data_IF_934834350611
#
_entry.id   IF_934834350611
#
_cell.length_a   1.000
_cell.length_b   1.000
_cell.length_c   1.000
_cell.angle_alpha   90.00
_cell.angle_beta   90.00
_cell.angle_gamma   90.00
#
_symmetry.space_group_name_H-M   'P 1'
#
loop_
_entity.id
_entity.type
_entity.pdbx_description
1 polymer ?
#
# COMPACT_ATOMS: atom_id res chain seq x y z
N UNK A 1 15.18 40.54 -22.75
CA UNK A 1 14.89 40.63 -21.25
C UNK A 1 13.37 39.78 -21.56
N UNK A 2 12.99 38.74 -20.33
CA UNK A 2 12.13 38.12 -20.72
C UNK A 2 11.04 38.63 -20.08
N UNK A 3 9.32 38.46 -20.71
CA UNK A 3 8.43 39.29 -20.59
C UNK A 3 7.75 38.46 -19.84
N UNK A 4 8.48 37.47 -18.52
CA UNK A 4 7.67 36.84 -17.16
C UNK A 4 6.62 35.66 -17.59
N UNK A 5 6.45 35.77 -19.15
CA UNK A 5 5.98 34.35 -19.79
C UNK A 5 6.61 32.78 -18.66
N UNK A 6 5.52 32.19 -17.84
CA UNK A 6 5.70 30.90 -17.30
C UNK A 6 5.33 30.02 -18.68
N UNK A 7 5.73 29.15 -19.82
CA UNK A 7 5.78 27.96 -20.58
C UNK A 7 5.47 27.00 -19.56
N UNK A 8 4.17 26.54 -19.70
CA UNK A 8 3.61 25.08 -18.67
C UNK A 8 3.72 24.48 -20.01
N UNK A 9 4.35 23.03 -20.06
CA UNK A 9 4.44 21.95 -20.95
C UNK A 9 3.68 20.69 -20.41
N UNK A 10 3.25 20.18 -21.04
CA UNK A 10 2.60 18.91 -20.59
C UNK A 10 3.50 17.71 -20.99
N UNK A 11 4.59 17.06 -20.17
CA UNK A 11 5.09 16.09 -20.35
C UNK A 11 4.44 14.85 -19.76
N UNK A 12 4.51 13.92 -21.20
CA UNK A 12 3.70 12.76 -21.04
C UNK A 12 4.14 11.63 -20.22
N UNK A 13 4.13 11.01 -19.33
CA UNK A 13 4.26 9.93 -18.80
C UNK A 13 4.53 8.95 -19.25
N UNK A 14 4.96 8.41 -20.15
CA UNK A 14 5.40 7.39 -21.08
C UNK A 14 5.61 6.37 -20.48
N UNK A 15 6.28 6.29 -19.04
CA UNK A 15 6.85 5.14 -18.06
C UNK A 15 5.16 4.80 -17.80
N UNK A 16 4.66 5.40 -17.18
CA UNK A 16 3.33 4.52 -16.86
C UNK A 16 2.45 3.77 -17.56
N UNK A 17 2.63 4.48 -18.93
CA UNK A 17 1.75 3.70 -20.13
C UNK A 17 2.48 2.56 -20.70
N UNK A 18 3.67 2.27 -20.71
CA UNK A 18 4.55 1.29 -20.55
C UNK A 18 4.25 0.20 -19.63
N UNK A 19 3.71 1.04 -18.44
CA UNK A 19 3.66 -0.37 -17.33
C UNK A 19 2.32 -0.67 -17.46
N UNK A 20 1.13 -0.16 -17.61
CA UNK A 20 0.14 -0.20 -18.14
C UNK A 20 -0.13 -1.85 -19.23
N UNK A 21 0.95 -1.32 -20.23
CA UNK A 21 1.18 -2.03 -21.67
C UNK A 21 1.35 -3.50 -20.96
N UNK A 22 2.60 -3.58 -20.54
CA UNK A 22 3.13 -4.89 -19.60
C UNK A 22 2.42 -5.52 -19.34
N UNK A 23 1.40 -5.25 -18.09
CA UNK A 23 0.39 -5.11 -17.15
C UNK A 23 -1.12 -6.06 -17.92
N UNK A 24 -1.24 -5.50 -19.34
CA UNK A 24 -2.06 -5.87 -20.29
C UNK A 24 -1.47 -7.01 -20.98
N UNK A 25 -0.19 -7.08 -21.58
CA UNK A 25 0.29 -8.30 -21.91
C UNK A 25 0.01 -9.57 -20.89
N UNK A 26 0.24 -9.35 -19.71
CA UNK A 26 1.13 -10.42 -18.86
C UNK A 26 -0.83 -10.98 -18.65
N UNK A 27 -1.92 -10.29 -18.70
CA UNK A 27 -3.24 -10.74 -18.63
C UNK A 27 -3.44 -11.66 -19.55
N UNK A 28 -2.88 -10.79 -21.00
CA UNK A 28 -3.45 -11.64 -22.18
C UNK A 28 -2.79 -12.59 -22.75
N UNK A 29 -1.59 -13.00 -21.82
CA UNK A 29 -0.55 -13.96 -22.03
C UNK A 29 -0.88 -15.43 -20.72
N UNK A 30 -1.69 -15.07 -20.05
CA UNK A 30 -1.98 -16.11 -18.79
C UNK A 30 -2.73 -17.33 -19.31
N UNK A 31 -1.98 -18.18 -18.69
CA UNK A 31 -2.81 -19.23 -19.49
C UNK A 31 -3.06 -20.43 -18.26
N UNK A 32 -4.27 -21.17 -17.94
CA UNK A 32 -3.80 -22.26 -17.16
C UNK A 32 -3.41 -21.66 -15.21
N UNK A 33 -3.63 -20.39 -14.76
CA UNK A 33 -3.56 -19.76 -13.62
C UNK A 33 -5.06 -19.17 -13.30
N UNK A 34 -4.85 -18.39 -12.30
CA UNK A 34 -5.86 -17.74 -11.18
C UNK A 34 -6.12 -16.55 -12.37
N UNK A 35 -4.62 -15.77 -12.70
CA UNK A 35 -4.85 -14.58 -13.90
C UNK A 35 -5.57 -14.58 -15.14
N UNK A 36 -5.86 -15.96 -15.88
CA UNK A 36 -6.34 -16.34 -16.96
C UNK A 36 -8.10 -16.88 -16.58
N UNK A 37 -8.35 -17.43 -15.39
CA UNK A 37 -9.83 -17.47 -15.02
C UNK A 37 -10.47 -16.25 -15.13
N UNK A 38 -9.70 -14.86 -14.08
CA UNK A 38 -10.28 -13.77 -13.74
C UNK A 38 -10.09 -13.28 -15.42
N UNK A 39 -9.57 -12.73 -16.40
CA UNK A 39 -9.95 -12.55 -17.12
C UNK A 39 -10.93 -13.06 -18.48
N UNK A 40 -10.97 -14.23 -18.18
CA UNK A 40 -12.66 -15.01 -18.95
C UNK A 40 -13.86 -14.75 -18.30
N UNK A 41 -13.66 -13.91 -16.73
CA UNK A 41 -14.81 -13.62 -16.13
C UNK A 41 -14.86 -11.74 -16.67
N UNK A 42 -14.11 -11.16 -17.24
CA UNK A 42 -14.08 -10.19 -17.46
C UNK A 42 -14.36 -10.17 -18.89
N UNK A 43 -13.88 -10.54 -19.75
CA UNK A 43 -14.26 -10.53 -21.45
C UNK A 43 -15.87 -10.86 -21.63
N UNK A 44 -16.28 -10.54 -22.42
CA UNK A 44 -17.63 -10.77 -23.11
C UNK A 44 -17.03 -12.23 -23.72
N UNK A 45 -18.04 -12.88 -23.58
CA UNK A 45 -18.66 -14.74 -24.27
C UNK A 45 -19.02 -14.18 -25.76
N UNK A 46 -18.19 -14.77 -26.58
CA UNK A 46 -18.47 -13.81 -27.76
C UNK A 46 -20.15 -15.22 -28.45
N UNK A 47 -20.45 -15.98 -27.80
CA UNK A 47 -21.21 -16.90 -27.67
C UNK A 47 -22.84 -16.87 -26.86
N UNK A 48 -22.55 -15.65 -25.48
CA UNK A 48 -23.39 -15.69 -24.88
C UNK A 48 -24.17 -14.29 -25.12
N UNK A 49 -25.17 -14.34 -24.70
CA UNK A 49 -26.14 -13.11 -24.41
C UNK A 49 -25.57 -11.98 -23.48
N UNK A 50 -25.79 -10.57 -23.81
CA UNK A 50 -25.11 -9.54 -22.35
C UNK A 50 -25.84 -10.02 -21.36
N UNK A 51 -26.78 -10.13 -21.87
CA UNK A 51 -28.01 -10.96 -20.59
C UNK A 51 -27.85 -11.35 -19.79
N UNK A 52 -27.10 -12.82 -20.09
CA UNK A 52 -26.78 -14.15 -19.08
C UNK A 52 -25.57 -13.08 -18.45
N UNK A 53 -24.62 -12.73 -19.38
CA UNK A 53 -23.24 -11.84 -18.89
C UNK A 53 -24.04 -11.13 -17.47
N UNK A 54 -24.58 -10.25 -17.61
CA UNK A 54 -25.47 -9.29 -16.49
C UNK A 54 -26.02 -10.09 -15.39
N UNK A 55 -26.85 -11.63 -15.76
CA UNK A 55 -27.55 -12.26 -14.79
C UNK A 55 -26.34 -12.95 -14.26
N UNK A 56 -25.33 -12.79 -14.58
CA UNK A 56 -24.15 -13.92 -13.41
C UNK A 56 -23.65 -12.87 -12.69
N UNK A 57 -23.85 -11.81 -13.27
CA UNK A 57 -23.26 -10.47 -11.95
C UNK A 57 -24.40 -10.07 -11.17
N UNK A 58 -25.31 -11.16 -11.16
CA UNK A 58 -26.89 -10.35 -10.44
C UNK A 58 -26.58 -10.37 -8.80
N UNK A 59 -27.15 -9.68 -7.88
CA UNK A 59 -27.17 -9.30 -6.58
C UNK A 59 -27.31 -11.04 -5.95
N UNK A 60 -26.68 -11.17 -5.05
CA UNK A 60 -27.13 -12.18 -4.56
C UNK A 60 -28.68 -12.83 -3.60
N UNK A 61 -28.98 -13.67 -4.32
CA UNK A 61 -30.54 -13.96 -4.00
C UNK A 61 -31.59 -13.78 -2.97
N UNK A 62 -30.63 -13.43 -1.59
CA UNK A 62 -31.29 -13.58 -0.44
C UNK A 62 -29.95 -12.23 0.42
N UNK A 63 -30.45 -11.59 1.39
CA UNK A 63 -29.59 -10.89 2.29
C UNK A 63 -29.68 -11.11 3.70
N UNK A 64 -30.53 -12.57 3.78
CA UNK A 64 -31.00 -12.77 4.86
C UNK A 64 -30.56 -13.69 5.40
N UNK A 65 -29.28 -14.64 5.25
CA UNK A 65 -27.89 -15.34 5.57
C UNK A 65 -26.95 -14.57 6.11
N UNK A 66 -26.50 -12.91 5.77
CA UNK A 66 -25.42 -12.29 5.82
C UNK A 66 -26.21 -11.20 7.35
N UNK A 67 -27.64 -10.44 7.34
CA UNK A 67 -27.98 -10.12 7.90
C UNK A 67 -27.94 -9.90 9.48
N UNK A 68 -28.10 -11.36 10.09
CA UNK A 68 -28.27 -11.42 11.12
C UNK A 68 -26.74 -11.38 11.71
N UNK A 69 -25.66 -11.50 11.24
CA UNK A 69 -24.16 -11.62 11.72
C UNK A 69 -23.70 -10.05 11.97
N UNK A 70 -24.03 -9.38 11.17
CA UNK A 70 -23.15 -7.78 11.17
C UNK A 70 -23.77 -6.52 11.31
N UNK A 71 -23.96 -6.91 12.68
CA UNK A 71 -23.94 -5.32 13.59
C UNK A 71 -22.99 -4.57 13.74
N UNK A 72 -22.21 -3.92 12.72
CA UNK A 72 -21.32 -3.54 12.74
C UNK A 72 -21.47 -1.98 12.09
N UNK A 73 -20.72 -1.06 13.43
CA UNK A 73 -20.84 0.28 13.00
C UNK A 73 -19.98 0.83 11.75
N UNK A 74 -19.63 0.10 10.99
CA UNK A 74 -19.24 0.50 9.75
C UNK A 74 -20.57 0.57 8.92
N UNK A 75 -21.62 -0.10 8.51
CA UNK A 75 -22.73 -0.22 8.13
C UNK A 75 -23.69 1.52 8.82
N UNK A 76 -23.43 1.60 9.65
CA UNK A 76 -24.23 2.89 10.26
C UNK A 76 -23.81 4.18 9.51
N UNK A 77 -25.45 4.41 9.14
CA UNK A 77 -25.02 6.26 8.36
C UNK A 77 -25.16 5.41 6.52
N UNK A 78 -25.22 4.31 6.07
CA UNK A 78 -25.07 3.83 4.79
C UNK A 78 -27.05 3.53 4.39
N UNK A 79 -26.99 4.17 2.80
CA UNK A 79 -28.42 4.05 2.70
C UNK A 79 -28.53 2.59 1.93
N UNK A 80 -29.75 2.39 1.89
CA UNK A 80 -30.39 0.62 1.40
C UNK A 80 -29.22 0.21 0.35
N UNK A 81 -29.38 1.16 -1.16
CA UNK A 81 -28.41 0.89 -1.99
C UNK A 81 -27.01 0.63 -1.66
N UNK A 82 -26.43 1.18 -1.08
CA UNK A 82 -24.99 1.01 -0.41
C UNK A 82 -24.58 -0.01 0.85
N UNK A 83 -25.58 -0.20 1.37
CA UNK A 83 -25.90 -1.25 2.37
C UNK A 83 -26.24 -2.51 1.27
N UNK A 84 -26.47 -2.22 0.54
CA UNK A 84 -26.95 -3.72 -0.20
C UNK A 84 -25.65 -4.27 -1.22
N UNK A 85 -25.13 -3.00 -2.02
CA UNK A 85 -23.61 -2.83 -2.48
C UNK A 85 -22.38 -3.77 -1.79
N UNK A 86 -21.90 -2.98 0.01
CA UNK A 86 -21.43 -3.53 1.00
C UNK A 86 -21.58 -5.13 0.61
N UNK A 87 -23.02 -5.17 0.76
CA UNK A 87 -23.30 -7.05 1.40
C UNK A 87 -23.11 -8.50 -0.04
N UNK A 88 -22.79 -7.41 -1.12
CA UNK A 88 -22.88 -8.18 -2.79
C UNK A 88 -21.59 -7.83 -2.74
N UNK A 89 -20.48 -7.01 -1.94
CA UNK A 89 -18.88 -7.46 -2.17
C UNK A 89 -18.81 -8.39 -0.92
N UNK A 90 -19.29 -8.63 0.13
CA UNK A 90 -18.40 -9.51 1.16
C UNK A 90 -19.19 -10.60 0.99
N UNK A 91 -19.92 -11.42 -0.42
CA UNK A 91 -20.59 -12.36 -0.95
C UNK A 91 -19.50 -13.51 -1.10
N UNK A 92 -18.11 -13.20 -1.46
CA UNK A 92 -17.14 -14.22 -1.60
C UNK A 92 -17.09 -13.98 -3.37
N UNK A 93 -17.56 -13.34 -4.31
CA UNK A 93 -17.20 -13.51 -5.33
C UNK A 93 -15.96 -13.26 -6.06
N UNK A 94 -15.96 -13.86 -6.93
CA UNK A 94 -14.43 -13.12 -7.51
C UNK A 94 -14.06 -11.79 -8.55
N UNK A 95 -15.13 -11.24 -8.76
CA UNK A 95 -15.46 -10.08 -9.13
C UNK A 95 -16.44 -8.96 -8.61
N UNK A 96 -16.74 -8.07 -8.00
CA UNK A 96 -17.75 -7.38 -8.33
C UNK A 96 -17.63 -5.53 -8.93
N UNK A 97 -18.47 -5.13 -9.02
CA UNK A 97 -18.34 -4.21 -9.97
C UNK A 97 -19.48 -2.91 -9.25
N UNK A 98 -19.43 -1.57 -8.70
CA UNK A 98 -19.81 -0.89 -7.41
C UNK A 98 -19.64 0.01 -8.82
N UNK A 99 -20.96 0.54 -9.64
CA UNK A 99 -21.20 1.70 -10.07
C UNK A 99 -22.33 2.54 -9.46
N UNK A 100 -21.95 3.87 -9.73
CA UNK A 100 -22.47 4.87 -9.44
C UNK A 100 -22.20 6.49 -9.51
N UNK A 101 -23.30 7.44 -10.45
CA UNK A 101 -22.87 8.57 -10.98
C UNK A 101 -22.22 9.46 -9.37
N UNK A 102 -21.25 10.44 -9.97
CA UNK A 102 -20.78 11.71 -8.76
C UNK A 102 -21.88 11.49 -7.50
N UNK A 103 -21.26 11.90 -6.65
CA UNK A 103 -21.53 12.21 -5.11
C UNK A 103 -22.77 11.17 -4.76
N UNK A 104 -22.31 10.23 -5.20
CA UNK A 104 -23.49 9.13 -4.79
C UNK A 104 -23.14 7.98 -3.10
N UNK A 105 -21.31 8.92 -2.61
CA UNK A 105 -20.85 7.67 -1.71
C UNK A 105 -20.11 7.01 -2.18
N UNK A 106 -19.89 6.23 -3.60
CA UNK A 106 -18.94 5.42 -3.37
C UNK A 106 -17.56 5.49 -2.90
N UNK A 107 -17.46 6.47 -2.77
CA UNK A 107 -16.45 5.83 -1.52
C UNK A 107 -16.79 5.55 -0.11
N UNK A 108 -17.57 6.19 0.48
CA UNK A 108 -17.96 5.84 1.51
C UNK A 108 -18.54 4.34 1.64
N UNK A 109 -19.18 3.77 0.99
CA UNK A 109 -19.44 2.65 0.35
C UNK A 109 -18.40 1.63 0.19
N UNK A 110 -17.20 2.04 -0.43
CA UNK A 110 -16.07 1.42 -0.64
C UNK A 110 -15.39 1.36 0.94
N UNK A 111 -15.17 2.01 1.36
CA UNK A 111 -14.71 2.56 3.16
C UNK A 111 -15.40 1.28 4.34
N UNK A 112 -16.65 1.57 3.83
CA UNK A 112 -17.43 0.30 5.16
C UNK A 112 -17.14 -0.70 4.71
N UNK A 113 -16.79 -1.52 2.89
CA UNK A 113 -16.47 -2.60 2.84
C UNK A 113 -15.31 -2.84 2.42
N UNK A 114 -14.24 -2.50 2.75
CA UNK A 114 -13.03 -2.09 3.27
C UNK A 114 -12.81 -2.96 4.32
N UNK A 115 -13.62 -1.90 5.32
CA UNK A 115 -13.35 -2.07 7.27
C UNK A 115 -14.15 -3.63 7.14
N UNK A 116 -15.06 -4.07 6.60
CA UNK A 116 -15.14 -4.99 7.00
C UNK A 116 -14.30 -5.98 6.62
N UNK A 117 -13.73 -6.12 5.12
CA UNK A 117 -13.03 -7.24 4.48
C UNK A 117 -11.89 -6.78 5.39
N UNK A 118 -11.13 -6.38 5.84
CA UNK A 118 -9.91 -5.95 6.94
C UNK A 118 -10.23 -6.79 8.05
N UNK A 119 -11.50 -7.51 8.36
CA UNK A 119 -11.95 -8.01 9.57
C UNK A 119 -11.46 -9.76 9.33
N UNK A 120 -11.97 -10.18 8.34
CA UNK A 120 -12.01 -11.34 7.69
C UNK A 120 -10.37 -11.61 7.42
N UNK A 121 -9.86 -10.83 6.15
CA UNK A 121 -8.98 -10.90 5.01
C UNK A 121 -7.33 -10.32 6.16
N UNK A 122 -6.44 -11.38 5.63
CA UNK A 122 -5.36 -10.64 6.32
C UNK A 122 -4.56 -9.46 5.48
N UNK A 123 -4.77 -9.39 4.27
CA UNK A 123 -4.41 -8.32 4.05
C UNK A 123 -5.25 -7.72 2.81
N UNK A 124 -5.42 -6.74 2.38
CA UNK A 124 -6.62 -5.79 1.84
C UNK A 124 -5.84 -5.37 0.65
N UNK A 125 -5.80 -5.10 -0.42
CA UNK A 125 -5.07 -3.90 -1.45
C UNK A 125 -5.72 -3.66 -1.95
N UNK A 126 -6.14 -2.13 -1.88
CA UNK A 126 -6.75 -1.10 -2.89
C UNK A 126 -5.82 -0.49 -3.15
N UNK A 127 -6.30 0.16 -4.63
CA UNK A 127 -5.69 0.51 -5.86
C UNK A 127 -6.80 1.85 -6.14
N UNK A 128 -5.81 2.79 -6.69
CA UNK A 128 -6.67 4.30 -7.38
C UNK A 128 -5.86 4.52 -8.18
N UNK A 129 -6.31 5.35 -9.26
CA UNK A 129 -5.97 5.45 -10.53
C UNK A 129 -5.06 7.16 -10.18
N UNK A 130 -5.14 7.77 -9.25
CA UNK A 130 -4.48 8.88 -8.89
C UNK A 130 -4.00 9.18 -7.38
N UNK A 131 -2.50 9.42 -7.57
CA UNK A 131 -2.50 9.63 -5.72
C UNK A 131 -3.11 10.37 -4.90
N UNK A 132 -4.09 11.40 -5.68
CA UNK A 132 -4.57 12.26 -4.47
C UNK A 132 -6.09 11.09 -3.92
N UNK A 133 -6.55 10.63 -5.29
CA UNK A 133 -7.46 9.20 -4.07
C UNK A 133 -7.22 8.00 -3.39
N UNK A 134 -6.07 8.19 -3.48
CA UNK A 134 -5.54 6.90 -3.28
C UNK A 134 -4.97 7.56 -1.47
N UNK A 135 -4.46 8.96 -1.24
CA UNK A 135 -4.33 9.11 -0.24
C UNK A 135 -5.62 9.51 0.69
N UNK A 136 -6.93 9.91 -0.51
CA UNK A 136 -8.18 10.40 0.53
C UNK A 136 -8.61 8.90 1.11
N UNK A 137 -8.03 7.91 0.19
CA UNK A 137 -8.55 6.47 1.21
C UNK A 137 -8.24 5.97 1.91
N UNK A 138 -6.60 6.15 2.01
CA UNK A 138 -5.40 6.30 3.09
C UNK A 138 -6.34 7.16 4.28
N UNK A 139 -6.57 8.12 4.14
CA UNK A 139 -6.75 9.06 5.53
C UNK A 139 -8.34 8.36 5.87
N UNK A 140 -9.36 8.27 4.98
CA UNK A 140 -10.33 7.70 5.51
C UNK A 140 -10.47 6.22 6.23
N UNK A 141 -9.75 5.32 5.58
CA UNK A 141 -9.61 3.82 6.33
C UNK A 141 -8.99 4.25 7.20
N UNK A 142 -7.90 5.16 7.54
CA UNK A 142 -7.03 5.18 9.07
C UNK A 142 -8.06 5.65 9.93
N UNK A 143 -9.15 6.90 9.34
CA UNK A 143 -9.90 7.72 10.43
C UNK A 143 -11.13 6.35 10.59
N UNK A 144 -11.18 5.48 9.94
CA UNK A 144 -12.21 4.42 10.08
C UNK A 144 -11.80 3.17 11.29
N UNK A 145 -10.58 3.78 11.46
CA UNK A 145 -9.52 3.05 12.48
C UNK A 145 -9.38 1.25 11.58
N UNK A 146 -8.62 1.30 10.37
CA UNK A 146 -7.93 0.97 9.96
C UNK A 146 -6.70 0.71 9.52
N UNK A 147 -5.75 -0.51 10.20
CA UNK A 147 -4.08 -0.05 9.74
C UNK A 147 -4.05 -0.06 8.33
N UNK A 148 -3.43 1.10 8.07
CA UNK A 148 -2.91 1.00 6.44
C UNK A 148 -1.51 1.18 6.23
N UNK A 149 -1.43 1.06 5.32
CA UNK A 149 -0.33 1.20 4.49
C UNK A 149 0.17 2.14 2.82
N UNK A 150 0.67 3.02 3.08
CA UNK A 150 0.10 3.90 1.96
C UNK A 150 1.42 3.75 0.98
N UNK A 151 1.39 2.77 0.33
CA UNK A 151 2.38 2.60 -0.88
C UNK A 151 2.45 3.03 -2.20
N UNK A 152 4.26 3.68 -2.43
CA UNK A 152 4.03 5.04 -3.38
C UNK A 152 4.59 5.71 -3.68
N UNK A 153 5.44 6.86 -4.19
CA UNK A 153 6.50 7.69 -4.23
C UNK A 153 6.43 8.74 -3.51
N UNK A 154 6.75 8.90 -2.02
CA UNK A 154 6.48 9.71 -1.24
C UNK A 154 6.43 11.16 -1.40
N UNK A 155 7.65 11.48 -2.48
CA UNK A 155 7.38 12.71 -2.80
C UNK A 155 6.25 13.83 -3.42
N UNK A 156 5.08 12.37 -3.79
CA UNK A 156 3.36 12.82 -4.42
C UNK A 156 2.75 12.25 -3.31
N UNK A 157 3.34 11.98 -1.93
CA UNK A 157 1.85 11.54 -0.55
C UNK A 157 1.96 13.19 -0.27
N UNK A 158 0.34 13.06 0.29
CA UNK A 158 0.33 14.50 1.27
C UNK A 158 0.83 14.59 2.40
N UNK A 159 1.02 15.55 2.70
CA UNK A 159 1.48 15.35 4.31
C UNK A 159 0.57 14.81 5.16
N UNK A 160 -0.64 15.38 5.32
CA UNK A 160 -1.37 14.45 6.15
C UNK A 160 -1.07 12.92 6.62
N UNK A 161 -1.76 12.11 5.23
CA UNK A 161 -0.84 10.76 5.22
C UNK A 161 0.22 10.19 5.06
N UNK A 162 1.40 11.20 5.48
CA UNK A 162 3.23 10.75 4.94
C UNK A 162 3.45 9.82 6.26
N UNK A 163 2.49 9.80 7.50
CA UNK A 163 2.97 8.85 8.68
C UNK A 163 2.15 7.34 8.18
N UNK A 164 1.20 6.86 7.25
CA UNK A 164 0.78 6.20 6.48
C UNK A 164 1.60 5.75 6.09
N UNK A 165 2.88 6.22 5.15
CA UNK A 165 3.63 5.18 4.67
C UNK A 165 4.67 4.47 5.48
N UNK A 166 5.73 3.55 4.40
CA UNK A 166 6.33 2.82 5.18
C UNK A 166 7.48 3.66 5.86
N UNK A 167 7.85 4.64 5.46
CA UNK A 167 8.87 5.04 6.39
C UNK A 167 8.35 5.94 7.43
N UNK A 168 7.31 6.36 7.33
CA UNK A 168 6.55 7.13 8.26
C UNK A 168 6.58 6.35 9.69
N UNK A 169 5.47 5.30 9.11
CA UNK A 169 5.54 3.97 9.93
C UNK A 169 7.04 4.03 11.10
N UNK A 170 7.98 3.54 9.97
CA UNK A 170 9.36 3.27 10.40
C UNK A 170 9.87 4.32 11.51
N UNK A 171 9.32 5.80 10.91
CA UNK A 171 10.05 6.72 11.97
C UNK A 171 9.46 7.21 13.16
N UNK A 172 8.08 6.31 13.26
CA UNK A 172 7.40 7.02 14.67
C UNK A 172 7.75 5.43 15.41
N UNK A 173 8.35 4.23 14.82
CA UNK A 173 8.69 3.34 15.91
C UNK A 173 9.47 2.82 16.80
N UNK A 174 9.21 2.43 17.94
CA UNK A 174 10.39 2.68 19.43
C UNK A 174 11.59 2.06 18.62
N UNK A 175 11.55 0.74 17.78
CA UNK A 175 12.93 0.47 17.54
C UNK A 175 13.86 1.13 16.44
N UNK A 176 13.52 2.24 16.11
CA UNK A 176 13.73 3.11 15.37
C UNK A 176 15.03 3.83 15.76
N UNK A 177 14.22 4.58 17.17
CA UNK A 177 15.37 5.13 18.39
C UNK A 177 16.61 4.50 18.49
N UNK A 178 16.33 2.92 18.58
CA UNK A 178 17.62 2.17 19.04
C UNK A 178 18.23 2.15 18.10
N UNK A 179 17.89 2.18 16.61
CA UNK A 179 18.71 1.50 15.61
C UNK A 179 19.95 2.87 15.45
N UNK A 180 18.62 3.87 15.44
CA UNK A 180 20.02 5.03 15.32
C UNK A 180 21.03 5.63 16.45
N UNK A 181 20.60 5.06 17.26
CA UNK A 181 21.12 5.17 18.48
C UNK A 181 22.50 3.75 18.46
N UNK A 182 22.03 2.78 17.69
CA UNK A 182 23.48 2.04 17.89
C UNK A 182 24.12 2.48 16.91
N UNK A 183 23.65 3.01 15.37
CA UNK A 183 24.60 3.64 14.26
C UNK A 183 25.11 5.08 14.55
N UNK A 184 24.95 5.03 15.58
CA UNK A 184 25.56 6.14 16.00
C UNK A 184 26.68 6.26 16.75
N UNK A 185 26.75 4.86 17.30
CA UNK A 185 27.61 4.35 18.35
C UNK A 185 28.60 3.67 17.15
N UNK A 186 28.21 2.77 16.48
CA UNK A 186 29.44 2.50 15.34
C UNK A 186 29.56 3.15 14.73
N UNK A 187 29.39 4.62 14.49
CA UNK A 187 29.60 5.55 13.91
C UNK A 187 31.32 6.02 14.65
N UNK A 188 30.68 6.54 15.75
CA UNK A 188 31.83 6.83 16.75
C UNK A 188 33.22 6.03 16.84
N UNK A 189 32.38 4.75 17.04
CA UNK A 189 34.12 3.83 16.70
C UNK A 189 34.79 3.98 15.79
N UNK A 190 33.96 3.94 14.20
CA UNK A 190 34.91 4.42 13.54
C UNK A 190 35.16 5.45 13.09
N UNK A 191 35.04 6.54 13.75
CA UNK A 191 35.68 7.55 13.51
C UNK A 191 36.60 7.36 14.47
N UNK A 192 36.53 6.93 15.80
CA UNK A 192 37.87 6.67 16.48
C UNK A 192 39.16 6.08 16.06
N UNK A 193 38.52 4.88 15.19
CA UNK A 193 39.25 3.79 14.92
C UNK A 193 40.62 4.68 13.39
N UNK A 194 40.10 5.31 12.99
CA UNK A 194 40.57 6.32 11.63
C UNK A 194 40.59 7.24 12.55
N UNK A 195 41.04 7.83 13.61
CA UNK A 195 42.12 8.77 14.13
C UNK A 195 43.55 8.61 13.77
N UNK A 196 43.86 9.56 12.96
CA UNK A 196 45.26 10.03 12.40
C UNK A 196 46.28 9.74 13.85
N UNK A 197 46.98 8.96 14.11
CA UNK A 197 47.95 9.17 14.57
C UNK A 197 49.76 9.49 14.23
N UNK A 198 50.60 10.63 14.23
CA UNK A 198 51.68 10.18 13.77
C UNK A 198 52.52 8.84 13.37
N UNK A 199 52.83 8.45 14.95
CA UNK A 199 53.35 6.91 15.10
C UNK A 199 52.36 6.12 15.71
N UNK A 200 52.55 4.81 14.89
CA UNK A 200 51.22 3.67 15.37
C UNK A 200 52.21 2.62 16.21
N UNK A 201 52.16 2.75 17.57
CA UNK A 201 52.44 1.24 18.52
C UNK A 201 51.58 -0.24 17.75
N UNK A 202 52.50 -1.04 18.22
CA UNK A 202 51.43 -2.38 18.08
C UNK A 202 50.29 -2.33 18.74
N UNK A 203 49.94 -1.68 20.38
CA UNK A 203 48.67 -1.69 20.91
C UNK A 203 47.87 -0.76 19.86
N UNK A 204 48.27 0.00 19.39
CA UNK A 204 47.40 1.13 18.68
C UNK A 204 46.85 0.61 17.63
N UNK A 205 47.23 -0.35 16.98
CA UNK A 205 46.85 -1.41 15.72
C UNK A 205 45.53 -2.28 16.34
N UNK A 206 46.02 -3.13 17.51
CA UNK A 206 45.33 -4.34 18.01
C UNK A 206 43.80 -3.20 18.51
N UNK A 207 43.78 -2.01 19.17
CA UNK A 207 42.48 -0.83 19.59
C UNK A 207 42.07 -0.90 18.40
N UNK A 208 42.82 -0.49 17.37
CA UNK A 208 42.02 0.11 16.01
C UNK A 208 41.82 -0.61 15.21
N UNK A 209 41.78 -2.30 15.04
CA UNK A 209 41.41 -3.66 14.55
C UNK A 209 39.89 -3.73 15.52
N UNK A 210 40.05 -3.55 17.10
CA UNK A 210 38.87 -3.63 17.84
C UNK A 210 37.62 -3.17 17.40
N UNK A 211 38.14 -1.87 17.71
CA UNK A 211 37.15 -0.15 17.23
C UNK A 211 36.40 -0.98 15.49
N UNK A 212 37.34 -1.21 14.89
CA UNK A 212 36.64 -1.62 13.74
C UNK A 212 35.61 -2.78 13.73
N UNK A 213 36.18 -3.79 14.44
CA UNK A 213 35.11 -4.83 14.80
C UNK A 213 34.23 -4.82 15.30
N UNK A 214 33.88 -3.94 16.46
CA UNK A 214 32.68 -3.21 17.17
C UNK A 214 32.00 -2.58 16.50
N UNK A 215 32.28 -1.78 15.06
CA UNK A 215 31.26 -0.95 14.49
C UNK A 215 31.29 -1.46 13.88
N UNK A 216 31.74 -3.07 13.14
CA UNK A 216 30.89 -3.65 12.09
C UNK A 216 29.75 -4.40 12.76
N UNK A 217 30.08 -4.69 14.04
CA UNK A 217 29.30 -5.84 14.77
C UNK A 217 27.83 -5.42 15.15
N UNK A 218 28.00 -3.69 15.16
CA UNK A 218 26.99 -2.84 15.48
C UNK A 218 25.92 -2.22 14.37
N UNK A 219 26.76 -2.10 13.16
CA UNK A 219 25.83 -1.76 12.04
C UNK A 219 25.24 -3.17 11.56
N UNK A 220 25.63 -4.31 11.83
CA UNK A 220 24.93 -5.94 11.42
C UNK A 220 23.92 -5.99 12.50
N UNK A 221 24.24 -5.86 13.56
CA UNK A 221 22.78 -5.50 14.63
C UNK A 221 21.87 -4.75 13.96
N UNK A 222 22.35 -3.99 13.62
CA UNK A 222 21.63 -2.19 13.24
C UNK A 222 20.40 -2.56 12.10
N UNK A 223 21.45 -3.55 11.21
CA UNK A 223 20.55 -3.94 9.80
C UNK A 223 19.45 -4.97 9.94
N UNK A 224 20.21 -5.85 10.72
CA UNK A 224 18.91 -7.19 11.61
C UNK A 224 17.89 -6.48 12.06
N UNK A 225 18.21 -5.71 12.29
CA UNK A 225 16.79 -5.11 13.57
C UNK A 225 16.05 -4.45 12.42
N UNK A 226 16.36 -3.49 11.38
CA UNK A 226 15.71 -2.60 10.62
C UNK A 226 15.00 -3.79 9.69
N UNK A 227 15.49 -5.24 8.97
CA UNK A 227 14.98 -6.35 8.06
C UNK A 227 13.86 -6.52 9.30
N UNK A 228 13.97 -7.30 10.65
CA UNK A 228 12.40 -7.18 11.47
C UNK A 228 11.81 -6.17 11.10
N UNK A 229 11.64 -4.99 11.18
CA UNK A 229 10.53 -4.09 11.14
C UNK A 229 9.68 -3.93 9.82
N UNK A 230 11.16 -4.45 8.61
CA UNK A 230 9.71 -4.80 7.45
C UNK A 230 9.18 -6.01 7.44
N UNK A 231 9.56 -7.53 8.25
CA UNK A 231 8.84 -8.73 7.86
C UNK A 231 7.48 -8.27 8.71
#
# INVERSE_FOLDING_TARGET
>A
IDQGLLGVEMLFDDRSYMEMEKAVRLVMDARGNRLSELRQLLLPRPDAPFTDYLHSLRMPASPSDFEATIADAALEGLNPSQYAAVIAILDNRDVHIVHGPPGTGKTTTLVAAIRLLAKRENTVLVAAPSNTAADLLTERLADAGVNVVRIGNVSRVDESVLRHTLDGIMAEHPETRNIKKVRLQAAEYRRQANKHKRTFTHEDRRERQHLKRQSRELEDWANQLEDRLVD
#
